data_IF_168962731931
#
_entry.id   IF_168962731931
#
_cell.length_a   1.000
_cell.length_b   1.000
_cell.length_c   1.000
_cell.angle_alpha   90.00
_cell.angle_beta   90.00
_cell.angle_gamma   90.00
#
_symmetry.space_group_name_H-M   'P 1'
#
loop_
_entity.id
_entity.type
_entity.pdbx_description
1 polymer ?
#
# COMPACT_ATOMS: atom_id res chain seq x y z
N UNK A 1 -48.59 -48.29 -10.02
CA UNK A 1 -47.43 -48.99 -9.51
C UNK A 1 -46.04 -48.20 -9.48
N UNK A 2 -45.85 -46.84 -9.53
CA UNK A 2 -44.80 -46.36 -9.59
C UNK A 2 -43.56 -45.79 -8.59
N UNK A 3 -45.09 -45.60 -7.40
CA UNK A 3 -43.94 -45.05 -5.74
C UNK A 3 -42.84 -46.12 -5.40
N UNK A 4 -43.16 -47.36 -5.63
CA UNK A 4 -41.73 -48.32 -4.98
C UNK A 4 -40.38 -48.37 -5.58
N UNK A 5 -40.33 -47.59 -6.87
CA UNK A 5 -39.08 -47.14 -7.53
C UNK A 5 -38.60 -45.96 -7.32
N UNK A 6 -39.14 -45.15 -7.19
CA UNK A 6 -38.70 -43.80 -6.99
C UNK A 6 -38.33 -44.09 -5.36
N UNK A 7 -38.95 -44.42 -4.02
CA UNK A 7 -38.43 -44.61 -3.11
C UNK A 7 -37.19 -45.20 -3.18
N UNK A 8 -36.80 -46.37 -3.94
CA UNK A 8 -35.62 -46.92 -3.76
C UNK A 8 -34.44 -46.73 -4.61
N UNK A 9 -35.10 -45.89 -5.70
CA UNK A 9 -33.58 -44.59 -5.94
C UNK A 9 -33.33 -43.49 -4.95
N UNK A 10 -34.34 -42.94 -4.61
CA UNK A 10 -34.15 -42.00 -3.40
C UNK A 10 -33.32 -42.54 -2.29
N UNK A 11 -33.65 -43.92 -1.62
CA UNK A 11 -32.81 -44.84 -0.60
C UNK A 11 -31.11 -44.86 -1.19
N UNK A 12 -31.12 -45.80 -2.67
CA UNK A 12 -30.06 -45.70 -2.87
C UNK A 12 -29.05 -44.35 -2.93
N UNK A 13 -29.58 -43.29 -3.46
CA UNK A 13 -28.56 -41.92 -3.66
C UNK A 13 -28.42 -41.65 -1.97
N UNK A 14 -29.22 -41.90 -1.21
CA UNK A 14 -28.90 -41.12 0.39
C UNK A 14 -27.85 -42.75 0.92
N UNK A 15 -27.82 -43.45 0.55
CA UNK A 15 -26.81 -44.26 0.97
C UNK A 15 -25.80 -44.44 0.18
N UNK A 16 -25.21 -43.61 -0.85
CA UNK A 16 -23.98 -43.12 -1.52
C UNK A 16 -23.61 -42.02 -0.95
N UNK A 17 -24.59 -40.62 -0.60
CA UNK A 17 -23.94 -39.88 -0.16
C UNK A 17 -23.35 -40.04 1.04
N UNK A 18 -24.07 -41.38 2.23
CA UNK A 18 -23.63 -41.71 3.38
C UNK A 18 -22.20 -42.00 3.13
N UNK A 19 -22.34 -42.75 2.23
CA UNK A 19 -20.93 -43.96 2.36
C UNK A 19 -19.99 -42.66 1.39
N UNK A 20 -19.93 -41.75 0.67
CA UNK A 20 -19.03 -40.88 0.36
C UNK A 20 -18.60 -40.20 1.60
N UNK A 21 -19.64 -39.49 2.02
CA UNK A 21 -19.25 -38.42 3.51
C UNK A 21 -18.48 -39.26 4.79
N UNK A 22 -18.74 -40.63 4.81
CA UNK A 22 -18.02 -41.60 6.11
C UNK A 22 -16.38 -41.92 5.22
N UNK A 23 -16.53 -41.99 3.58
CA UNK A 23 -15.07 -41.95 3.56
C UNK A 23 -14.58 -41.04 3.48
N UNK A 24 -14.79 -39.77 3.13
CA UNK A 24 -14.42 -38.53 3.17
C UNK A 24 -13.89 -37.91 4.68
N UNK A 25 -14.78 -38.31 5.50
CA UNK A 25 -14.53 -37.91 7.10
C UNK A 25 -13.32 -39.01 7.54
N UNK A 26 -13.12 -40.00 7.01
CA UNK A 26 -11.79 -41.25 7.50
C UNK A 26 -10.98 -40.68 6.71
N UNK A 27 -11.02 -40.06 5.55
CA UNK A 27 -9.74 -40.20 4.97
C UNK A 27 -9.28 -38.43 5.44
N UNK A 28 -10.07 -38.09 6.13
CA UNK A 28 -9.85 -36.50 6.51
C UNK A 28 -9.00 -36.90 8.28
N UNK A 29 -9.72 -37.71 8.40
CA UNK A 29 -8.82 -37.86 10.24
C UNK A 29 -7.50 -38.47 9.80
N UNK A 30 -7.29 -40.18 8.82
CA UNK A 30 -6.39 -40.52 9.37
C UNK A 30 -5.31 -39.82 8.63
N UNK A 31 -5.32 -38.51 7.24
CA UNK A 31 -4.75 -38.11 7.35
C UNK A 31 -4.04 -36.33 7.50
N UNK A 32 -5.04 -36.68 8.91
CA UNK A 32 -4.60 -34.88 9.67
C UNK A 32 -3.29 -34.64 9.16
N UNK A 33 -2.05 -35.26 9.24
CA UNK A 33 -0.78 -35.12 9.12
C UNK A 33 -0.62 -33.95 8.30
N UNK A 34 -1.13 -34.85 6.86
CA UNK A 34 -0.88 -34.44 5.39
C UNK A 34 -1.74 -32.79 5.53
N UNK A 35 -2.71 -32.68 5.77
CA UNK A 35 -3.40 -31.17 5.80
C UNK A 35 -3.10 -30.67 6.89
N UNK A 36 -2.24 -30.39 8.39
CA UNK A 36 -1.24 -29.77 8.50
C UNK A 36 -0.40 -29.19 7.91
N UNK A 37 0.14 -30.08 6.91
CA UNK A 37 1.48 -29.59 6.16
C UNK A 37 0.96 -29.03 5.23
N UNK A 38 -0.06 -29.32 4.30
CA UNK A 38 -0.44 -28.84 3.46
C UNK A 38 -0.88 -27.09 3.92
N UNK A 39 -1.48 -26.92 5.09
CA UNK A 39 -2.15 -25.88 5.66
C UNK A 39 -0.49 -24.75 5.76
N UNK A 40 0.49 -25.40 6.32
CA UNK A 40 1.64 -25.23 6.70
C UNK A 40 2.27 -24.26 5.25
N UNK A 41 2.33 -24.81 4.51
CA UNK A 41 2.90 -24.45 2.89
C UNK A 41 2.07 -23.45 2.64
N UNK A 42 0.54 -23.42 2.65
CA UNK A 42 0.17 -22.50 2.38
C UNK A 42 0.19 -21.00 3.22
N UNK A 43 0.11 -21.29 4.63
CA UNK A 43 0.34 -19.91 5.03
C UNK A 43 1.99 -19.49 5.07
N UNK A 44 2.95 -20.46 4.43
CA UNK A 44 4.84 -19.79 4.27
C UNK A 44 4.14 -19.11 2.41
N UNK A 45 3.48 -20.04 2.05
CA UNK A 45 3.22 -19.25 0.50
C UNK A 45 2.42 -18.06 0.79
N UNK A 46 1.67 -17.87 1.39
CA UNK A 46 0.61 -16.45 1.63
C UNK A 46 1.70 -15.73 2.36
N UNK A 47 2.35 -15.79 2.95
CA UNK A 47 3.77 -14.82 3.83
C UNK A 47 4.61 -14.17 2.10
N UNK A 48 5.31 -14.95 1.86
CA UNK A 48 6.04 -14.96 0.57
C UNK A 48 5.26 -14.13 -0.28
N UNK A 49 3.79 -14.43 -0.78
CA UNK A 49 3.51 -14.03 -1.39
C UNK A 49 2.53 -12.22 -1.72
N UNK A 50 2.91 -11.61 -0.33
CA UNK A 50 2.28 -10.47 0.67
C UNK A 50 3.48 -9.66 -0.25
N UNK A 51 4.74 -10.14 0.10
CA UNK A 51 6.07 -8.99 -1.03
C UNK A 51 5.73 -9.30 -2.27
N UNK A 52 4.51 -9.72 -3.39
CA UNK A 52 4.35 -9.92 -4.74
C UNK A 52 3.59 -8.70 -5.30
N UNK A 53 2.52 -8.69 -4.23
CA UNK A 53 1.64 -7.80 -4.49
C UNK A 53 1.66 -6.41 -4.34
N UNK A 54 2.14 -5.88 -5.38
CA UNK A 54 2.38 -4.55 -5.79
C UNK A 54 0.66 -3.83 -6.09
N UNK A 55 0.63 -3.37 -5.01
CA UNK A 55 -0.84 -2.28 -5.14
C UNK A 55 -0.75 -1.04 -6.08
N UNK A 56 -0.83 -0.79 -7.50
CA UNK A 56 -1.13 -0.31 -7.84
C UNK A 56 -2.03 1.15 -7.59
N UNK A 57 -2.12 2.14 -7.13
CA UNK A 57 -3.12 2.58 -6.98
C UNK A 57 -3.31 4.14 -7.68
N UNK A 58 -2.92 3.59 -9.13
CA UNK A 58 -2.94 4.79 -10.12
C UNK A 58 -4.43 4.32 -11.09
N UNK A 59 -5.21 4.68 -10.78
CA UNK A 59 -6.64 4.40 -11.58
C UNK A 59 -6.48 4.49 -12.92
N UNK A 60 -5.18 5.52 -13.62
CA UNK A 60 -5.11 5.83 -15.01
C UNK A 60 -4.25 4.77 -15.73
N UNK A 61 -3.60 3.72 -15.02
CA UNK A 61 -3.12 2.88 -15.62
C UNK A 61 -4.08 1.45 -16.44
N UNK A 62 -5.60 1.56 -15.84
CA UNK A 62 -6.29 0.79 -16.20
C UNK A 62 -6.92 0.55 -17.52
N UNK A 63 -6.65 2.27 -17.94
CA UNK A 63 -7.26 2.89 -19.29
C UNK A 63 -6.57 2.11 -20.37
N UNK A 64 -7.43 1.95 -21.41
CA UNK A 64 -6.47 1.19 -22.80
C UNK A 64 -6.11 2.29 -23.17
N UNK A 65 -4.65 2.10 -23.84
CA UNK A 65 -3.73 3.14 -24.45
C UNK A 65 -4.25 4.20 -25.32
N UNK A 66 -5.54 3.39 -26.30
CA UNK A 66 -5.94 4.19 -27.33
C UNK A 66 -7.09 5.34 -27.02
N UNK A 67 -7.21 5.34 -25.85
CA UNK A 67 -8.25 6.31 -24.94
C UNK A 67 -7.94 7.38 -25.07
N UNK A 68 -8.50 8.19 -25.45
CA UNK A 68 -8.09 10.19 -25.26
C UNK A 68 -7.36 10.78 -24.26
N UNK A 69 -8.27 10.44 -23.15
CA UNK A 69 -7.80 10.53 -21.67
C UNK A 69 -6.92 10.22 -21.70
N UNK A 70 -6.27 8.89 -21.70
CA UNK A 70 -4.58 8.21 -21.71
C UNK A 70 -3.58 8.88 -22.63
N UNK A 71 -3.83 9.19 -23.76
CA UNK A 71 -3.15 10.13 -24.62
C UNK A 71 -2.81 11.19 -23.65
N UNK A 72 -3.37 11.93 -23.63
CA UNK A 72 -3.46 13.21 -22.91
C UNK A 72 -3.01 13.13 -21.31
N UNK A 73 -3.34 12.70 -20.62
CA UNK A 73 -2.39 12.05 -19.36
C UNK A 73 -0.84 11.78 -20.05
N UNK A 74 -0.37 10.92 -21.14
CA UNK A 74 0.92 10.70 -21.78
C UNK A 74 1.78 11.81 -21.56
N UNK A 75 0.74 12.86 -22.49
CA UNK A 75 1.53 14.09 -23.61
C UNK A 75 1.37 15.21 -22.09
N UNK A 76 1.04 15.01 -20.62
CA UNK A 76 1.00 15.72 -19.86
C UNK A 76 2.30 15.30 -19.11
N UNK A 77 2.65 13.97 -18.63
CA UNK A 77 3.38 13.54 -17.80
C UNK A 77 4.86 13.57 -18.84
N UNK A 78 4.82 13.39 -20.02
CA UNK A 78 6.10 13.49 -21.10
C UNK A 78 6.45 15.38 -21.06
N UNK A 79 5.33 16.28 -20.71
CA UNK A 79 5.48 18.13 -21.23
C UNK A 79 5.66 18.73 -19.88
N UNK A 80 4.91 17.99 -18.37
CA UNK A 80 5.28 18.35 -17.05
C UNK A 80 5.45 17.60 -15.98
N UNK A 81 6.28 17.62 -15.87
CA UNK A 81 7.34 16.70 -14.49
C UNK A 81 6.39 17.26 -13.44
N UNK A 82 5.71 16.14 -12.90
CA UNK A 82 5.02 16.21 -11.96
C UNK A 82 5.42 15.57 -10.46
N UNK A 83 6.77 16.81 -10.02
CA UNK A 83 7.18 16.80 -8.65
C UNK A 83 6.50 16.17 -7.64
N UNK A 84 6.98 14.98 -6.93
CA UNK A 84 5.96 14.81 -5.63
C UNK A 84 6.47 15.76 -4.63
N UNK A 85 5.33 16.15 -3.54
CA UNK A 85 5.27 16.98 -2.58
C UNK A 85 4.86 16.43 -1.27
N UNK A 86 5.57 17.12 -0.15
CA UNK A 86 5.57 16.21 1.15
C UNK A 86 5.07 18.18 1.95
N UNK A 87 3.92 18.15 2.65
CA UNK A 87 3.83 19.07 4.00
C UNK A 87 4.78 18.61 5.33
N UNK A 88 5.50 18.86 5.66
CA UNK A 88 6.02 18.37 7.34
C UNK A 88 5.80 19.42 7.96
N UNK A 89 4.95 19.21 8.95
CA UNK A 89 4.53 20.34 10.00
C UNK A 89 5.57 19.78 11.46
N UNK A 90 5.95 20.47 11.83
CA UNK A 90 6.78 20.89 13.06
C UNK A 90 5.94 21.40 13.98
N UNK A 91 5.55 20.89 15.17
CA UNK A 91 5.02 21.57 16.76
C UNK A 91 5.75 21.91 17.67
N UNK A 92 5.72 22.89 18.41
CA UNK A 92 6.57 23.14 19.39
C UNK A 92 8.26 23.69 19.02
N UNK A 93 8.54 24.28 18.53
CA UNK A 93 9.61 24.29 17.64
C UNK A 93 9.94 25.87 18.05
N UNK A 94 10.71 26.98 17.46
CA UNK A 94 11.39 28.33 17.53
C UNK A 94 11.32 28.35 16.03
N UNK A 95 11.25 29.13 15.48
CA UNK A 95 11.91 29.89 14.51
C UNK A 95 13.06 29.19 13.76
N UNK A 96 14.20 29.80 14.42
CA UNK A 96 15.17 29.44 14.13
C UNK A 96 15.79 27.76 13.76
N UNK A 97 15.22 27.00 14.95
CA UNK A 97 15.56 25.65 15.02
C UNK A 97 14.36 25.04 13.79
N UNK A 98 13.30 25.31 13.50
CA UNK A 98 12.39 25.59 12.22
C UNK A 98 12.98 25.57 10.86
N UNK A 99 14.32 26.86 10.86
CA UNK A 99 14.90 27.11 10.00
C UNK A 99 16.32 25.61 9.50
N UNK A 100 16.79 25.64 10.95
CA UNK A 100 17.94 24.71 10.61
C UNK A 100 17.29 23.20 10.34
N UNK A 101 16.06 22.33 10.50
CA UNK A 101 15.56 21.79 9.97
C UNK A 101 14.85 21.82 8.61
N UNK A 102 14.59 22.96 8.34
CA UNK A 102 14.79 23.01 6.56
C UNK A 102 15.52 22.89 5.48
N UNK A 103 17.00 23.82 6.41
CA UNK A 103 18.15 23.17 5.77
C UNK A 103 18.27 21.88 5.96
N UNK A 104 18.42 21.02 7.04
CA UNK A 104 18.64 19.92 7.29
C UNK A 104 17.66 18.81 5.83
N UNK A 105 16.56 19.03 5.72
CA UNK A 105 15.81 18.58 4.86
C UNK A 105 16.13 18.55 3.70
N UNK A 106 16.39 19.85 2.80
CA UNK A 106 17.22 20.56 1.72
C UNK A 106 18.27 19.68 1.26
N UNK A 107 19.17 19.34 2.13
CA UNK A 107 20.49 18.41 2.36
C UNK A 107 19.94 17.11 1.82
N UNK A 108 19.16 16.54 1.44
CA UNK A 108 18.89 15.10 1.43
C UNK A 108 18.49 14.75 -0.09
N UNK A 109 19.45 13.66 -0.51
CA UNK A 109 18.87 13.40 -1.71
C UNK A 109 17.57 13.01 -2.17
N UNK A 110 18.11 13.74 -3.41
CA UNK A 110 15.61 13.55 -3.68
C UNK A 110 15.14 14.65 -3.57
N UNK A 111 15.19 15.37 -2.35
CA UNK A 111 14.67 16.32 -2.29
C UNK A 111 15.38 17.61 -3.40
N UNK A 112 14.45 18.35 -3.92
CA UNK A 112 14.60 19.69 -4.93
C UNK A 112 14.56 21.15 -4.39
N UNK A 113 13.72 21.00 -3.21
CA UNK A 113 13.58 22.16 -2.61
C UNK A 113 12.57 22.33 -1.15
N UNK A 114 13.10 22.84 -0.46
CA UNK A 114 12.06 23.52 1.02
C UNK A 114 11.81 24.45 0.82
N UNK A 115 10.04 25.20 1.16
CA UNK A 115 9.65 26.43 1.36
C UNK A 115 9.34 26.42 2.57
N UNK A 116 9.90 27.57 3.23
CA UNK A 116 9.61 27.86 4.75
C UNK A 116 10.58 28.98 4.77
N UNK A 117 9.27 30.16 5.50
CA UNK A 117 9.71 31.38 5.37
C UNK A 117 8.56 31.85 6.86
N UNK A 118 9.35 32.90 7.23
CA UNK A 118 8.31 34.00 8.27
C UNK A 118 7.11 34.36 8.14
N UNK A 119 6.55 34.13 7.23
CA UNK A 119 4.56 33.91 6.82
C UNK A 119 3.78 33.60 7.50
N UNK A 120 2.84 33.71 7.72
CA UNK A 120 1.75 33.07 8.78
C UNK A 120 1.35 32.20 8.17
N UNK A 121 1.34 31.81 7.16
CA UNK A 121 1.44 30.66 6.21
C UNK A 121 2.34 29.35 6.42
N UNK A 122 3.58 29.66 6.73
CA UNK A 122 4.35 29.08 7.00
C UNK A 122 5.12 28.63 8.98
N UNK A 123 5.28 29.69 9.37
CA UNK A 123 5.29 29.42 10.63
C UNK A 123 4.29 30.90 11.77
N UNK A 124 3.36 29.72 12.30
CA UNK A 124 2.61 30.27 13.52
C UNK A 124 2.81 30.21 14.76
N UNK A 125 2.76 30.61 15.54
CA UNK A 125 2.65 30.68 17.10
C UNK A 125 4.18 29.65 17.27
N UNK A 126 4.10 28.52 18.13
CA UNK A 126 5.19 27.52 17.81
C UNK A 126 5.41 26.32 16.79
N UNK A 127 4.38 26.40 15.70
CA UNK A 127 4.36 25.09 14.92
C UNK A 127 5.17 26.03 13.47
N UNK A 128 5.81 25.15 12.93
CA UNK A 128 6.25 25.45 11.65
C UNK A 128 5.99 24.60 10.52
N UNK A 129 5.71 24.92 9.07
CA UNK A 129 5.15 24.21 8.20
C UNK A 129 6.16 23.96 7.06
N UNK A 130 6.84 22.81 6.68
CA UNK A 130 7.63 22.86 5.69
C UNK A 130 6.91 22.61 4.47
N UNK A 131 6.86 23.00 2.98
CA UNK A 131 6.41 22.34 2.01
C UNK A 131 8.17 22.18 1.44
N UNK A 132 8.08 20.82 1.28
CA UNK A 132 8.62 19.65 0.58
C UNK A 132 8.57 19.19 -1.29
N UNK A 133 9.40 19.51 -1.98
CA UNK A 133 9.16 18.93 -3.29
C UNK A 133 10.59 18.28 -3.52
N UNK A 134 10.04 16.61 -3.90
CA UNK A 134 10.65 15.75 -4.37
C UNK A 134 11.81 15.99 -6.07
N UNK A 135 12.36 15.19 -6.09
CA UNK A 135 12.91 15.28 -7.46
C UNK A 135 12.06 14.43 -8.42
N UNK A 136 11.49 13.55 -8.21
CA UNK A 136 10.30 12.44 -8.88
C UNK A 136 9.09 12.34 -8.37
N UNK A 137 8.28 11.72 -8.99
CA UNK A 137 6.60 11.77 -8.82
C UNK A 137 6.68 10.66 -7.07
N UNK A 138 5.48 10.76 -6.24
CA UNK A 138 5.55 10.71 -5.13
C UNK A 138 5.62 9.13 -5.61
N UNK A 139 5.11 8.74 -6.26
CA UNK A 139 5.33 6.87 -6.03
C UNK A 139 6.95 6.39 -6.54
N UNK A 140 7.89 7.67 -6.85
CA UNK A 140 9.05 7.35 -6.88
C UNK A 140 10.24 6.85 -6.34
N UNK A 141 11.09 5.75 -6.39
CA UNK A 141 11.59 5.30 -5.30
C UNK A 141 12.51 6.50 -4.79
N UNK A 142 12.93 7.55 -5.33
CA UNK A 142 13.81 8.63 -5.04
C UNK A 142 13.02 9.52 -3.76
N UNK A 143 11.92 9.71 -4.07
CA UNK A 143 10.84 10.46 -3.27
C UNK A 143 10.43 9.50 -2.30
N UNK A 144 10.46 8.35 -2.01
CA UNK A 144 9.75 7.46 -1.09
C UNK A 144 11.60 7.25 0.12
N UNK A 145 12.52 7.21 -0.36
CA UNK A 145 14.01 7.13 0.06
C UNK A 145 14.15 8.78 0.41
N UNK A 146 13.91 9.30 0.23
CA UNK A 146 13.77 10.84 0.47
C UNK A 146 13.31 11.28 1.72
N UNK A 147 11.71 10.58 1.69
CA UNK A 147 10.80 10.83 2.66
C UNK A 147 11.20 9.58 3.81
N UNK A 148 11.82 9.10 3.76
CA UNK A 148 11.97 8.16 4.70
C UNK A 148 13.13 8.31 5.66
N UNK A 149 14.33 8.88 5.08
CA UNK A 149 15.19 9.72 5.03
C UNK A 149 15.19 11.20 6.13
N UNK A 150 13.79 12.07 5.42
CA UNK A 150 13.34 13.05 6.52
C UNK A 150 13.12 12.30 7.76
N UNK A 151 12.33 11.75 8.08
CA UNK A 151 11.45 11.10 8.92
C UNK A 151 12.67 10.69 9.98
N UNK A 152 13.40 10.16 9.62
CA UNK A 152 14.73 9.26 10.35
C UNK A 152 15.56 10.88 11.07
N UNK A 153 15.99 11.94 9.86
CA UNK A 153 16.40 12.72 10.65
C UNK A 153 15.72 13.71 11.39
N UNK A 154 14.16 13.87 11.41
CA UNK A 154 13.42 14.27 12.55
C UNK A 154 12.67 13.73 13.44
N UNK A 155 13.33 12.41 13.66
CA UNK A 155 13.65 11.61 15.19
C UNK A 155 13.64 12.48 16.30
N UNK A 156 12.66 12.55 17.30
CA UNK A 156 13.10 13.70 17.73
C UNK A 156 12.35 15.01 18.87
N UNK A 157 11.65 15.19 17.11
CA UNK A 157 10.88 16.73 17.17
C UNK A 157 8.92 15.97 17.24
N UNK A 158 8.48 16.92 17.56
CA UNK A 158 7.04 16.78 17.26
C UNK A 158 6.98 16.93 16.29
N UNK A 159 6.56 16.26 15.34
CA UNK A 159 6.04 16.03 13.47
C UNK A 159 5.43 15.29 13.24
N UNK A 160 4.57 16.25 12.12
CA UNK A 160 3.07 15.12 11.40
C UNK A 160 3.58 15.59 9.78
N UNK A 161 3.16 14.75 9.02
CA UNK A 161 3.60 14.34 7.43
C UNK A 161 1.95 14.51 7.01
N UNK A 162 1.92 15.24 5.89
CA UNK A 162 0.97 14.83 4.76
C UNK A 162 1.80 15.06 3.19
N UNK A 163 1.57 13.70 2.55
CA UNK A 163 1.88 13.65 1.06
C UNK A 163 0.35 14.26 0.65
N UNK A 164 0.67 14.78 -0.78
CA UNK A 164 -0.23 14.87 -2.18
C UNK A 164 -0.14 14.99 -3.29
#
# INVERSE_FOLDING_TARGET
>A
MPKSKEMEEEMKENSQDKNFMYKLAEFIVDKRNLFFLIYIIALVFCIFSRNWVKVENDVTKYLPDSTETRQGLTVMNDQFVTYGTAQVLLANISYDRAQEAADMIEDINGVTSVTFDNTEDHYKGTSALLDVTFDGEEEDQISIDAMNEIKDKLTGYDVYYSTS
#
